data_IF_892034512599
#
_entry.id   IF_892034512599
#
_cell.length_a   1.000
_cell.length_b   1.000
_cell.length_c   1.000
_cell.angle_alpha   90.00
_cell.angle_beta   90.00
_cell.angle_gamma   90.00
#
_symmetry.space_group_name_H-M   'P 1'
#
loop_
_entity.id
_entity.type
_entity.pdbx_description
1 polymer ?
#
# COMPACT_ATOMS: atom_id res chain seq x y z
N UNK A 1 11.19 11.72 -0.79
CA UNK A 1 9.75 10.48 -0.70
C UNK A 1 8.38 11.51 -1.22
N UNK A 2 8.29 11.00 -2.44
CA UNK A 2 6.94 11.70 -2.75
C UNK A 2 5.93 10.75 -2.51
N UNK A 3 4.84 11.44 -1.76
CA UNK A 3 3.45 10.68 -1.41
C UNK A 3 2.28 10.98 -1.85
N UNK A 4 1.43 9.91 -2.47
CA UNK A 4 0.22 9.77 -3.19
C UNK A 4 -0.83 9.84 -2.46
N UNK A 5 -1.98 10.47 -2.83
CA UNK A 5 -2.91 10.55 -1.86
C UNK A 5 -4.07 10.01 -3.41
N UNK A 6 -5.14 9.07 -2.26
CA UNK A 6 -5.68 8.25 -3.06
C UNK A 6 -6.89 8.07 -2.27
N UNK A 7 -7.93 8.00 -2.81
CA UNK A 7 -9.62 7.57 -1.68
C UNK A 7 -9.85 6.73 -1.73
N UNK A 8 -10.29 6.73 -0.96
CA UNK A 8 -11.08 5.61 -0.59
C UNK A 8 -12.08 6.00 0.59
N UNK A 9 -12.76 4.93 0.86
CA UNK A 9 -14.51 4.97 1.82
C UNK A 9 -14.09 4.18 2.92
N UNK A 10 -14.38 4.74 3.91
CA UNK A 10 -14.17 4.56 5.48
C UNK A 10 -15.79 3.49 6.00
N UNK A 11 -15.37 3.11 6.54
CA UNK A 11 -16.11 2.03 7.56
C UNK A 11 -17.78 2.73 7.64
N UNK A 12 -17.68 3.98 7.99
CA UNK A 12 -18.83 4.84 8.39
C UNK A 12 -19.51 5.32 6.70
N UNK A 13 -19.04 4.95 5.51
CA UNK A 13 -19.58 5.29 4.69
C UNK A 13 -19.11 6.74 3.90
N UNK A 14 -18.04 6.95 4.60
CA UNK A 14 -17.31 8.65 4.24
C UNK A 14 -16.46 8.29 3.45
N UNK A 15 -16.38 9.58 2.05
CA UNK A 15 -15.25 9.15 1.42
C UNK A 15 -14.27 10.26 2.06
N UNK A 16 -12.89 9.53 1.86
CA UNK A 16 -12.08 10.52 2.80
C UNK A 16 -10.60 10.00 1.45
N UNK A 17 -9.37 10.43 1.64
CA UNK A 17 -8.15 10.12 1.40
C UNK A 17 -7.29 9.75 2.04
N UNK A 18 -6.55 8.42 1.70
CA UNK A 18 -5.37 7.90 2.59
C UNK A 18 -4.12 8.34 1.39
N UNK A 19 -3.11 8.29 2.36
CA UNK A 19 -1.84 8.89 2.15
C UNK A 19 -0.59 7.34 1.81
N UNK A 20 -0.24 7.32 0.09
CA UNK A 20 0.47 5.98 -0.08
C UNK A 20 1.89 6.19 0.20
N UNK A 21 2.39 5.46 0.35
CA UNK A 21 3.64 4.70 -0.07
C UNK A 21 4.22 3.63 -1.07
N UNK A 22 4.69 4.13 -2.35
CA UNK A 22 5.00 2.38 -2.62
C UNK A 22 6.58 1.97 -3.14
N UNK A 23 6.33 0.64 -2.48
CA UNK A 23 7.56 0.17 -2.35
C UNK A 23 7.82 -1.42 -3.45
N UNK A 24 9.17 -1.71 -3.28
CA UNK A 24 9.44 -3.25 -3.86
C UNK A 24 9.90 -3.74 -2.55
N UNK A 25 9.26 -4.88 -1.70
CA UNK A 25 9.81 -5.98 -0.97
C UNK A 25 9.72 -7.43 -1.33
N UNK A 26 10.88 -8.03 -1.05
CA UNK A 26 10.72 -8.95 -1.12
C UNK A 26 10.38 -10.14 -2.62
N UNK A 27 10.70 -8.64 -3.37
CA UNK A 27 10.56 -9.33 -5.30
C UNK A 27 9.08 -9.04 -5.57
N UNK A 28 8.52 -8.63 -4.84
CA UNK A 28 7.15 -8.16 -5.20
C UNK A 28 6.69 -6.65 -4.64
N UNK A 29 5.34 -6.02 -4.90
CA UNK A 29 4.61 -4.81 -4.65
C UNK A 29 4.42 -4.86 -2.91
N UNK A 30 4.52 -3.72 -2.68
CA UNK A 30 4.36 -3.40 -0.97
C UNK A 30 3.52 -2.18 -1.30
N UNK A 31 2.91 -1.75 -0.27
CA UNK A 31 2.46 -0.29 0.21
C UNK A 31 2.29 0.08 1.08
N UNK A 32 2.66 0.97 1.72
CA UNK A 32 2.28 1.63 3.11
C UNK A 32 1.53 2.43 3.12
N UNK A 33 0.08 3.00 3.46
CA UNK A 33 -0.84 3.61 3.45
C UNK A 33 -0.76 4.45 5.45
N UNK A 34 -1.18 5.70 5.25
CA UNK A 34 -1.66 6.43 5.83
C UNK A 34 -3.17 6.86 6.00
N UNK A 35 -4.01 5.91 6.74
CA UNK A 35 -5.45 6.59 6.62
C UNK A 35 -5.95 7.39 8.19
N UNK A 36 -5.99 8.43 7.53
CA UNK A 36 -6.08 9.89 8.38
C UNK A 36 -7.38 10.09 9.06
N UNK A 37 -8.43 9.15 8.64
CA UNK A 37 -9.82 8.98 9.46
C UNK A 37 -9.94 8.06 10.15
N UNK A 38 -8.73 7.15 10.10
CA UNK A 38 -9.19 5.80 11.12
C UNK A 38 -7.56 5.84 11.71
N UNK A 39 -6.78 6.89 11.77
CA UNK A 39 -5.98 7.50 12.89
C UNK A 39 -5.03 6.24 12.55
N UNK A 40 -5.03 5.33 11.51
CA UNK A 40 -3.94 4.01 11.24
C UNK A 40 -3.18 4.04 10.33
N UNK A 41 -2.01 3.56 10.39
CA UNK A 41 -0.96 3.39 8.93
C UNK A 41 -0.96 1.55 8.59
N UNK A 42 -0.82 1.75 7.53
CA UNK A 42 -1.18 -0.26 7.31
C UNK A 42 -0.16 -0.58 5.95
N UNK A 43 0.28 -1.45 6.32
CA UNK A 43 1.10 -2.35 4.97
C UNK A 43 0.15 -3.29 4.67
N UNK A 44 0.18 -3.47 2.83
CA UNK A 44 -0.09 -4.07 2.20
C UNK A 44 1.14 -4.81 1.22
N UNK A 45 1.50 -5.97 0.54
CA UNK A 45 1.84 -6.70 0.33
C UNK A 45 1.22 -7.53 -1.27
N UNK A 46 1.65 -8.19 -1.82
CA UNK A 46 1.72 -9.73 -2.85
C UNK A 46 2.77 -9.95 -2.54
N UNK A 47 3.00 -11.66 -1.68
CA UNK A 47 3.71 -12.57 -1.37
C UNK A 47 4.16 -12.71 -2.86
N UNK A 48 5.46 -13.49 -2.62
CA UNK A 48 5.85 -14.19 -4.01
C UNK A 48 5.10 -15.43 -4.49
N UNK A 49 4.70 -15.55 -5.87
CA UNK A 49 3.74 -16.59 -5.97
C UNK A 49 2.31 -16.55 -5.89
N UNK A 50 2.13 -15.05 -5.30
CA UNK A 50 0.55 -14.57 -4.66
C UNK A 50 0.04 -14.05 -5.94
N UNK A 51 -1.32 -13.76 -5.81
CA UNK A 51 -2.05 -12.93 -7.24
C UNK A 51 -2.52 -11.93 -5.79
N UNK A 52 -2.94 -12.31 -4.66
CA UNK A 52 -3.84 -11.20 -3.97
C UNK A 52 -3.05 -10.20 -3.15
N UNK A 53 -3.47 -9.04 -2.34
CA UNK A 53 -3.08 -8.48 -1.81
C UNK A 53 -3.05 -8.63 0.07
N UNK A 54 -2.56 -8.92 0.65
CA UNK A 54 -2.37 -9.35 1.97
C UNK A 54 -1.96 -8.44 2.60
N UNK A 55 -2.69 -7.85 3.92
CA UNK A 55 -2.41 -6.59 4.59
C UNK A 55 -0.77 -7.33 6.20
N UNK A 56 -0.38 -6.79 6.08
CA UNK A 56 0.93 -7.02 6.39
C UNK A 56 0.98 -6.95 8.29
N UNK A 57 1.63 -7.80 9.01
CA UNK A 57 1.57 -8.24 10.25
C UNK A 57 2.60 -7.19 10.89
N UNK A 58 2.33 -6.76 12.08
CA UNK A 58 3.16 -6.20 12.87
C UNK A 58 5.00 -6.16 12.36
N UNK A 59 5.25 -6.94 12.40
CA UNK A 59 6.57 -7.57 12.02
C UNK A 59 6.75 -6.97 10.41
N UNK A 60 5.99 -7.89 9.58
CA UNK A 60 5.93 -7.31 8.58
C UNK A 60 5.95 -6.35 7.90
N UNK A 61 5.54 -5.24 8.78
CA UNK A 61 5.09 -3.98 8.19
C UNK A 61 6.40 -3.09 8.46
N UNK A 62 7.10 -3.75 9.91
CA UNK A 62 8.70 -2.81 10.07
C UNK A 62 9.60 -3.24 8.95
N UNK A 63 9.30 -4.83 8.68
CA UNK A 63 10.53 -5.08 7.18
C UNK A 63 10.10 -4.56 6.36
N UNK A 64 8.73 -4.06 5.97
CA UNK A 64 8.95 -3.42 4.64
C UNK A 64 9.08 -2.01 4.94
N UNK A 65 9.06 -1.22 6.03
CA UNK A 65 9.55 0.06 5.75
C UNK A 65 10.91 0.27 6.10
N UNK A 66 11.46 -1.05 6.67
CA UNK A 66 13.03 -0.85 6.66
C UNK A 66 13.72 -1.12 5.26
N UNK A 67 13.16 -2.24 5.03
CA UNK A 67 14.00 -3.31 4.04
C UNK A 67 13.19 -3.36 2.45
N UNK A 68 12.36 -2.53 2.42
CA UNK A 68 11.25 -2.00 1.13
C UNK A 68 12.43 -1.00 0.23
N UNK A 69 12.24 -1.25 -1.03
CA UNK A 69 12.67 -0.01 -1.63
C UNK A 69 11.54 1.32 -2.25
N UNK A 70 11.91 2.07 -1.71
CA UNK A 70 10.95 3.12 -1.84
C UNK A 70 10.85 3.63 -3.79
N UNK A 71 9.99 3.84 -4.26
CA UNK A 71 10.15 4.35 -5.95
C UNK A 71 8.46 5.16 -6.06
N UNK A 72 8.68 6.00 -7.17
CA UNK A 72 7.37 6.53 -7.02
C UNK A 72 6.53 5.39 -7.93
N UNK A 73 4.88 6.30 -7.92
CA UNK A 73 3.93 5.75 -8.34
C UNK A 73 4.09 4.97 -9.53
N UNK A 74 4.64 5.65 -10.95
CA UNK A 74 5.13 5.55 -11.53
C UNK A 74 5.88 4.56 -12.53
N UNK A 75 6.58 4.68 -11.62
CA UNK A 75 7.99 3.35 -11.49
C UNK A 75 7.16 1.96 -10.94
N UNK A 76 6.47 2.52 -9.98
CA UNK A 76 5.48 0.72 -9.63
C UNK A 76 4.57 0.60 -10.02
N UNK A 77 3.71 1.63 -11.12
CA UNK A 77 2.73 1.09 -11.56
C UNK A 77 3.47 0.35 -13.14
N UNK A 78 4.61 0.46 -13.67
CA UNK A 78 5.24 0.11 -15.07
C UNK A 78 5.90 -1.17 -14.07
N UNK A 79 6.32 -1.59 -13.51
CA UNK A 79 6.79 -2.61 -12.50
C UNK A 79 5.68 -3.47 -12.24
N UNK A 80 4.77 -3.65 -11.58
CA UNK A 80 3.82 -4.36 -10.85
C UNK A 80 2.49 -4.20 -11.56
N UNK A 81 2.11 -2.99 -12.37
CA UNK A 81 0.49 -2.47 -12.95
C UNK A 81 0.39 -1.52 -12.38
N UNK A 82 -1.01 -1.17 -13.40
CA UNK A 82 -2.19 -0.49 -12.13
C UNK A 82 -2.27 -0.62 -11.26
N UNK A 83 -2.55 -0.46 -9.82
CA UNK A 83 -3.42 -0.47 -8.77
C UNK A 83 -4.26 0.52 -8.21
N UNK A 84 -4.64 1.26 -8.59
CA UNK A 84 -5.71 2.50 -8.41
C UNK A 84 -6.77 1.73 -7.84
N UNK A 85 -7.54 0.83 -8.73
CA UNK A 85 -8.89 0.45 -8.07
C UNK A 85 -8.47 -0.31 -6.93
N UNK A 86 -7.87 -1.11 -7.25
CA UNK A 86 -7.32 -2.41 -6.21
C UNK A 86 -7.22 -1.84 -4.56
N UNK A 87 -6.57 -0.50 -4.94
CA UNK A 87 -6.77 -0.44 -3.52
C UNK A 87 -7.56 0.00 -2.21
N UNK A 88 -9.01 0.49 -2.79
CA UNK A 88 -10.30 0.43 -2.36
C UNK A 88 -10.81 -1.01 -1.58
N UNK A 89 -10.42 -2.06 -2.47
CA UNK A 89 -10.46 -3.25 -2.01
C UNK A 89 -9.72 -3.98 -0.91
N UNK A 90 -8.45 -3.01 -0.59
CA UNK A 90 -7.04 -4.13 0.46
C UNK A 90 -8.02 -4.04 1.92
N UNK A 91 -7.76 -5.33 2.19
CA UNK A 91 -8.35 -5.08 3.51
C UNK A 91 -7.60 -5.02 4.69
#
# INVERSE_FOLDING_TARGET
MEIYKEKYETAKGNETTAELSYLSWERGPAIIGLFPEEGVTKAFFIPVGGSDWIKASGGQYGDIGENGGLMTKEEFEKRFGVIGETLLELP
#
